data_IF_407185076732
#
_entry.id   IF_407185076732
#
_cell.length_a   1.000
_cell.length_b   1.000
_cell.length_c   1.000
_cell.angle_alpha   90.00
_cell.angle_beta   90.00
_cell.angle_gamma   90.00
#
_symmetry.space_group_name_H-M   'P 1'
#
loop_
_entity.id
_entity.type
_entity.pdbx_description
1 polymer ?
#
# COMPACT_ATOMS: atom_id res chain seq x y z
N UNK A 1 23.30 8.62 -14.58
CA UNK A 1 23.32 8.05 -15.90
C UNK A 1 22.37 7.20 -15.81
N UNK A 2 20.80 7.87 -15.81
CA UNK A 2 19.43 7.80 -14.90
C UNK A 2 18.84 7.13 -16.30
N UNK A 3 19.37 6.85 -17.63
CA UNK A 3 18.86 7.06 -18.75
C UNK A 3 18.23 5.39 -19.49
N UNK A 4 19.25 3.98 -18.82
CA UNK A 4 19.33 3.27 -19.57
C UNK A 4 18.61 2.07 -18.92
N UNK A 5 18.26 2.50 -17.66
CA UNK A 5 17.21 1.20 -17.03
C UNK A 5 16.21 1.51 -17.39
N UNK A 6 15.49 2.56 -17.84
CA UNK A 6 13.78 2.71 -17.86
C UNK A 6 13.15 2.06 -19.00
N UNK A 7 14.09 1.39 -20.16
CA UNK A 7 13.27 0.60 -20.99
C UNK A 7 13.65 -0.77 -21.14
N UNK A 8 14.56 -1.17 -20.70
CA UNK A 8 14.43 -3.16 -20.20
C UNK A 8 13.06 -3.03 -19.31
N UNK A 9 12.64 -2.38 -18.59
CA UNK A 9 11.30 -2.60 -17.47
C UNK A 9 9.97 -2.68 -18.20
N UNK A 10 10.06 -2.11 -19.33
CA UNK A 10 9.00 -2.25 -20.06
C UNK A 10 8.59 -3.25 -20.54
N UNK A 11 9.74 -4.16 -20.82
CA UNK A 11 9.33 -5.33 -22.17
C UNK A 11 9.21 -6.58 -20.98
N UNK A 12 9.93 -6.39 -19.85
CA UNK A 12 9.72 -7.84 -19.05
C UNK A 12 9.46 -8.00 -17.69
N UNK A 13 8.41 -7.44 -17.38
CA UNK A 13 6.85 -7.80 -16.50
C UNK A 13 8.05 -8.98 -15.44
N UNK A 14 8.95 -9.70 -15.48
CA UNK A 14 9.57 -10.39 -14.20
C UNK A 14 10.73 -9.21 -13.73
N UNK A 15 11.49 -8.82 -14.35
CA UNK A 15 12.81 -7.89 -14.65
C UNK A 15 11.89 -7.12 -13.06
N UNK A 16 10.65 -6.64 -12.81
CA UNK A 16 10.56 -5.51 -11.91
C UNK A 16 10.50 -6.50 -10.41
N UNK A 17 10.28 -7.58 -10.94
CA UNK A 17 10.46 -8.70 -9.15
C UNK A 17 11.75 -8.98 -8.76
N UNK A 18 12.80 -8.99 -9.31
CA UNK A 18 14.13 -8.41 -8.71
C UNK A 18 14.81 -7.43 -8.58
N UNK A 19 14.03 -6.23 -8.55
CA UNK A 19 14.19 -4.93 -7.86
C UNK A 19 13.25 -4.26 -6.80
N UNK A 20 11.98 -5.26 -6.95
CA UNK A 20 11.10 -4.96 -6.25
C UNK A 20 11.75 -5.73 -4.87
N UNK A 21 12.01 -4.74 -3.78
CA UNK A 21 12.16 -4.80 -2.19
C UNK A 21 11.04 -5.57 -1.42
N UNK A 22 11.21 -6.62 -0.86
CA UNK A 22 9.58 -7.36 -0.45
C UNK A 22 8.85 -6.48 0.21
N UNK A 23 8.28 -5.25 0.21
CA UNK A 23 7.06 -4.34 0.22
C UNK A 23 5.79 -5.21 0.13
N UNK A 24 5.68 -5.38 -0.67
CA UNK A 24 4.38 -6.00 -1.45
C UNK A 24 4.11 -7.36 -0.76
N UNK A 25 4.96 -8.38 -0.06
CA UNK A 25 4.67 -9.50 0.43
C UNK A 25 4.80 -9.22 1.87
N UNK A 26 5.20 -8.28 2.22
CA UNK A 26 4.76 -7.86 4.21
C UNK A 26 3.75 -7.29 4.22
N UNK A 27 3.08 -7.11 3.38
CA UNK A 27 1.66 -6.20 3.54
C UNK A 27 0.41 -7.47 3.58
N UNK A 28 -0.18 -7.76 4.61
CA UNK A 28 -1.23 -8.50 4.98
C UNK A 28 -2.39 -7.72 4.08
N UNK A 29 -3.39 -8.81 4.20
CA UNK A 29 -4.59 -8.33 3.79
C UNK A 29 -5.16 -8.22 2.19
N UNK A 30 -3.78 -8.01 1.49
CA UNK A 30 -4.12 -7.89 0.41
C UNK A 30 -4.74 -8.88 -1.00
N UNK A 31 -5.57 -9.12 -1.32
CA UNK A 31 -5.91 -10.14 -2.51
C UNK A 31 -5.15 -10.18 -3.31
N UNK A 32 -5.31 -11.31 -4.08
CA UNK A 32 -4.38 -11.47 -5.48
C UNK A 32 -4.21 -10.15 -6.46
N UNK A 33 -5.30 -9.56 -6.63
CA UNK A 33 -5.10 -8.48 -7.72
C UNK A 33 -4.62 -7.23 -6.92
N UNK A 34 -4.75 -6.99 -5.54
CA UNK A 34 -3.74 -5.91 -5.30
C UNK A 34 -2.16 -6.41 -5.16
N UNK A 35 -2.47 -7.14 -4.55
CA UNK A 35 -1.11 -7.85 -4.64
C UNK A 35 -0.13 -7.95 -6.24
N UNK A 36 -1.02 -7.92 -7.40
CA UNK A 36 -0.47 -7.56 -8.51
C UNK A 36 -0.55 -6.50 -8.98
N UNK A 37 -1.09 -5.27 -8.58
CA UNK A 37 -0.82 -4.06 -8.60
C UNK A 37 0.45 -3.38 -7.86
N UNK A 38 0.50 -3.62 -6.65
CA UNK A 38 1.41 -3.22 -5.81
C UNK A 38 2.78 -3.59 -6.38
N UNK A 39 2.71 -4.49 -7.15
CA UNK A 39 3.99 -5.38 -7.84
C UNK A 39 4.13 -4.45 -8.94
N UNK A 40 3.01 -4.03 -9.95
CA UNK A 40 3.02 -3.53 -10.67
C UNK A 40 3.66 -2.03 -10.76
N UNK A 41 2.84 -1.46 -9.96
CA UNK A 41 3.25 -0.10 -9.66
C UNK A 41 3.97 0.56 -8.01
N UNK A 42 5.46 -0.18 -7.57
CA UNK A 42 5.63 -0.07 -6.37
C UNK A 42 6.11 1.14 -6.00
N UNK A 43 7.10 2.31 -6.88
CA UNK A 43 7.33 3.66 -6.74
C UNK A 43 6.29 4.01 -6.10
N UNK A 44 4.84 3.94 -6.62
CA UNK A 44 3.81 4.84 -6.07
C UNK A 44 3.13 4.37 -4.25
N UNK A 45 3.32 2.91 -4.47
CA UNK A 45 3.23 2.53 -3.10
C UNK A 45 3.45 3.32 -1.64
N UNK A 46 4.55 4.17 -1.72
CA UNK A 46 4.80 5.27 -0.62
C UNK A 46 4.12 6.04 -0.87
N UNK A 47 3.37 6.45 -1.65
CA UNK A 47 2.55 7.39 -1.66
C UNK A 47 1.11 6.87 -1.29
N UNK A 48 0.89 5.90 -1.74
CA UNK A 48 -0.34 5.07 -1.14
C UNK A 48 -0.60 5.31 0.30
N UNK A 49 0.44 3.96 0.88
CA UNK A 49 1.03 4.36 2.31
C UNK A 49 0.70 5.77 2.85
N UNK A 50 1.12 7.01 2.56
CA UNK A 50 0.98 8.21 3.38
C UNK A 50 -0.63 8.63 3.04
N UNK A 51 -1.43 8.60 1.83
CA UNK A 51 -2.27 9.02 1.97
C UNK A 51 -3.34 7.94 2.72
N UNK A 52 -3.08 6.67 2.72
CA UNK A 52 -3.80 6.29 4.12
C UNK A 52 -3.51 6.49 5.34
N UNK A 53 -2.51 6.40 5.99
CA UNK A 53 -1.77 6.94 7.35
C UNK A 53 -2.61 9.04 7.69
N UNK A 54 -2.48 9.69 6.49
CA UNK A 54 -3.10 11.11 6.30
C UNK A 54 -4.83 10.23 6.60
N UNK A 55 -5.61 10.15 5.70
CA UNK A 55 -6.93 9.48 5.95
C UNK A 55 -7.20 8.96 7.57
N UNK A 56 -6.39 8.21 7.92
CA UNK A 56 -6.69 7.70 8.89
C UNK A 56 -6.52 8.54 10.21
N UNK A 57 -5.60 9.21 10.45
CA UNK A 57 -5.36 10.49 11.23
C UNK A 57 -6.15 11.65 11.05
N UNK A 58 -6.88 12.26 9.75
CA UNK A 58 -8.26 13.35 10.27
C UNK A 58 -8.90 12.41 10.46
N UNK A 59 -9.53 11.28 10.22
CA UNK A 59 -11.12 10.67 10.93
C UNK A 59 -10.77 10.36 11.68
N UNK A 60 -9.90 9.83 12.73
CA UNK A 60 -9.06 10.33 13.61
C UNK A 60 -9.45 11.61 14.79
N UNK A 61 -9.16 12.54 14.27
CA UNK A 61 -9.56 14.22 14.27
C UNK A 61 -10.54 14.60 14.38
N UNK A 62 -11.79 13.85 13.31
CA UNK A 62 -13.15 14.48 12.96
C UNK A 62 -13.65 13.87 14.26
N UNK A 63 -13.38 12.62 14.55
CA UNK A 63 -14.74 11.71 15.59
C UNK A 63 -13.73 11.60 16.87
N UNK A 64 -12.99 12.31 17.37
CA UNK A 64 -12.18 12.51 18.56
C UNK A 64 -13.37 12.24 19.86
N UNK A 65 -14.29 13.47 19.53
CA UNK A 65 -15.64 13.10 20.41
C UNK A 65 -16.86 12.35 20.54
N UNK A 66 -16.53 11.29 19.46
CA UNK A 66 -17.60 10.42 19.03
C UNK A 66 -17.79 8.84 19.81
N UNK A 67 -18.83 8.36 20.09
CA UNK A 67 -18.75 7.16 20.72
C UNK A 67 -17.66 5.49 19.35
N UNK A 68 -17.37 6.55 18.53
CA UNK A 68 -16.51 5.48 17.76
C UNK A 68 -15.50 6.24 17.31
N UNK A 69 -14.35 6.55 17.68
CA UNK A 69 -13.38 7.40 16.84
C UNK A 69 -12.51 7.25 16.18
N UNK A 70 -12.60 6.44 15.22
CA UNK A 70 -11.64 6.12 14.19
C UNK A 70 -10.71 5.27 14.80
N UNK A 71 -10.27 4.93 15.90
CA UNK A 71 -8.89 3.79 16.17
C UNK A 71 -9.45 2.69 15.18
N UNK A 72 -7.80 2.56 14.51
CA UNK A 72 -7.47 1.27 13.92
C UNK A 72 -6.91 0.36 15.09
N UNK A 73 -7.52 -0.92 14.41
CA UNK A 73 -6.87 -2.17 15.47
C UNK A 73 -5.81 -2.46 15.27
N UNK A 74 -4.83 -2.25 16.00
CA UNK A 74 -3.02 -2.60 15.64
C UNK A 74 -2.70 -1.80 15.31
N UNK A 75 -0.92 -1.57 14.89
CA UNK A 75 -0.42 -1.13 13.92
C UNK A 75 0.26 -2.41 12.41
N UNK A 76 -1.17 -2.81 12.43
CA UNK A 76 -1.30 -3.72 10.88
C UNK A 76 -1.65 -2.96 9.99
N UNK A 77 -1.10 -3.19 8.76
CA UNK A 77 -1.64 -2.22 7.86
C UNK A 77 -2.95 -2.11 7.30
N UNK A 78 -3.37 -1.36 7.36
CA UNK A 78 -4.49 -0.35 6.84
C UNK A 78 -5.23 -1.41 5.25
N UNK A 79 -4.70 -1.85 5.11
CA UNK A 79 -5.18 -2.73 3.74
C UNK A 79 -5.55 -4.26 4.12
N UNK A 80 -6.31 -4.51 3.63
CA UNK A 80 -7.04 -5.84 4.14
C UNK A 80 -9.06 -6.05 3.71
N UNK A 81 -9.91 -6.92 3.75
CA UNK A 81 -10.89 -7.17 3.88
C UNK A 81 -11.38 -6.25 5.01
N UNK A 82 -12.59 -5.74 4.46
CA UNK A 82 -13.11 -4.83 5.46
C UNK A 82 -13.83 -5.95 5.95
N UNK A 83 -13.81 -5.27 8.00
CA UNK A 83 -14.42 -6.34 8.85
C UNK A 83 -15.90 -5.68 8.53
N UNK A 84 -16.68 -7.39 8.68
CA UNK A 84 -18.18 -7.06 8.72
C UNK A 84 -18.64 -7.60 9.64
N UNK A 85 -19.23 -6.44 10.83
CA UNK A 85 -19.64 -6.05 11.73
C UNK A 85 -21.39 -6.51 11.69
#
# INVERSE_FOLDING_TARGET
NLGLQGIDVLRNPQAYLLGAQPLCSRLSGLSRGQTKLCYLYQDHMGHVARGARLGIHECQWQFNNRRWNCSTVDDSSVFGPVLNI
#
